data_IF_955917539766
#
_entry.id   IF_955917539766
#
_cell.length_a   1.000
_cell.length_b   1.000
_cell.length_c   1.000
_cell.angle_alpha   90.00
_cell.angle_beta   90.00
_cell.angle_gamma   90.00
#
_symmetry.space_group_name_H-M   'P 1'
#
loop_
_entity.id
_entity.type
_entity.pdbx_description
1 polymer ?
#
# COMPACT_ATOMS: atom_id res chain seq x y z
N UNK A 1 4.08 25.24 12.55
CA UNK A 1 5.08 24.44 13.88
C UNK A 1 5.40 25.33 15.22
N UNK A 2 4.81 26.33 15.46
CA UNK A 2 4.86 27.44 16.38
C UNK A 2 4.78 26.63 18.00
N UNK A 3 3.61 25.02 17.98
CA UNK A 3 3.27 24.61 19.11
C UNK A 3 4.37 23.83 19.93
N UNK A 4 4.72 24.18 20.82
CA UNK A 4 5.74 23.17 21.73
C UNK A 4 5.22 22.06 21.81
N UNK A 5 3.60 21.90 22.13
CA UNK A 5 2.94 21.15 22.78
C UNK A 5 2.96 19.47 21.89
N UNK A 6 2.87 20.51 20.43
CA UNK A 6 2.14 18.69 19.44
C UNK A 6 3.45 18.41 19.12
N UNK A 7 4.69 19.28 19.05
CA UNK A 7 6.30 18.62 18.41
C UNK A 7 6.52 17.30 19.76
N UNK A 8 6.20 17.88 20.80
CA UNK A 8 6.12 16.89 22.52
C UNK A 8 5.09 15.89 21.99
N UNK A 9 4.16 16.48 21.96
CA UNK A 9 3.41 14.80 21.79
C UNK A 9 3.87 13.74 20.32
N UNK A 10 4.07 14.35 19.43
CA UNK A 10 4.98 13.60 18.01
C UNK A 10 6.04 12.82 18.60
N UNK A 11 7.06 13.43 19.65
CA UNK A 11 8.34 12.74 20.08
C UNK A 11 7.48 11.63 20.63
N UNK A 12 6.68 12.05 21.97
CA UNK A 12 6.16 11.26 22.72
C UNK A 12 5.44 9.78 21.87
N UNK A 13 4.93 9.80 20.68
CA UNK A 13 4.55 8.98 19.88
C UNK A 13 5.15 8.02 19.71
N UNK A 14 6.28 8.35 19.17
CA UNK A 14 7.66 7.87 18.27
C UNK A 14 8.36 7.13 19.34
N UNK A 15 8.54 7.65 20.49
CA UNK A 15 9.30 7.31 21.63
C UNK A 15 8.31 5.72 22.11
N UNK A 16 7.24 5.96 22.18
CA UNK A 16 6.30 4.84 22.62
C UNK A 16 6.25 3.62 21.70
N UNK A 17 6.05 3.82 20.31
CA UNK A 17 5.95 2.52 19.41
C UNK A 17 8.09 2.60 19.75
N UNK A 18 8.89 3.04 19.34
CA UNK A 18 10.29 2.20 19.66
C UNK A 18 10.27 1.57 20.90
N UNK A 19 9.81 2.07 22.25
CA UNK A 19 9.90 1.28 23.14
C UNK A 19 9.17 -0.19 23.46
N UNK A 20 8.09 0.29 22.90
CA UNK A 20 7.22 -1.19 23.01
C UNK A 20 7.66 -2.50 22.04
N UNK A 21 8.48 -2.11 20.70
CA UNK A 21 9.01 -2.62 19.96
C UNK A 21 10.54 -3.33 20.43
N UNK A 22 11.67 -2.19 21.05
CA UNK A 22 12.70 -2.75 21.24
C UNK A 22 13.73 -2.75 20.43
N UNK A 23 13.39 -2.34 18.98
CA UNK A 23 14.06 -2.38 17.67
C UNK A 23 13.89 -0.74 17.14
N UNK A 24 14.91 -0.29 16.73
CA UNK A 24 15.25 1.12 16.74
C UNK A 24 14.97 1.47 15.13
N UNK A 25 14.54 2.49 14.71
CA UNK A 25 14.08 3.00 13.32
C UNK A 25 15.22 3.27 12.28
N UNK A 26 15.14 2.34 11.28
CA UNK A 26 16.65 3.09 10.57
C UNK A 26 16.26 4.42 10.36
N UNK A 27 17.07 5.21 10.01
CA UNK A 27 16.77 6.31 9.89
C UNK A 27 16.44 6.64 8.16
N UNK A 28 17.16 6.08 7.69
CA UNK A 28 17.58 5.77 5.70
C UNK A 28 17.69 4.11 5.75
N UNK A 29 17.17 3.70 4.76
CA UNK A 29 17.37 2.07 3.83
C UNK A 29 17.18 2.37 2.26
N UNK A 30 18.22 1.44 1.43
CA UNK A 30 17.91 0.87 0.03
C UNK A 30 17.46 -0.35 0.34
N UNK A 31 16.75 -1.10 -0.18
CA UNK A 31 16.28 -2.26 -0.98
C UNK A 31 15.69 -2.43 -2.23
N UNK A 32 16.23 -3.08 -2.37
CA UNK A 32 16.07 -4.04 -3.74
C UNK A 32 15.09 -5.01 -4.45
N UNK A 33 13.95 -4.61 -5.02
CA UNK A 33 12.77 -5.84 -5.16
C UNK A 33 13.33 -7.08 -5.29
N UNK A 34 14.14 -7.90 -5.43
CA UNK A 34 14.78 -9.13 -5.57
C UNK A 34 14.94 -9.33 -3.64
N UNK A 35 15.23 -8.39 -3.20
CA UNK A 35 15.41 -8.92 -1.38
C UNK A 35 13.63 -8.98 -0.84
N UNK A 36 12.65 -8.61 -1.57
CA UNK A 36 12.01 -8.79 -1.21
C UNK A 36 11.14 -10.06 -1.30
N UNK A 37 10.86 -10.68 -0.67
CA UNK A 37 10.19 -12.04 -0.73
C UNK A 37 8.56 -12.10 -1.44
N UNK A 38 7.76 -12.61 -2.11
CA UNK A 38 6.46 -12.42 -2.76
C UNK A 38 5.35 -12.86 -1.40
N UNK A 39 4.85 -12.31 -1.20
CA UNK A 39 3.60 -12.67 -0.82
C UNK A 39 2.10 -12.50 -1.26
N UNK A 40 2.16 -14.12 -1.28
CA UNK A 40 0.76 -14.39 -1.87
C UNK A 40 -1.03 -13.59 -1.18
N UNK A 41 -1.63 -12.86 -1.81
CA UNK A 41 -3.12 -12.19 -1.01
C UNK A 41 -3.89 -13.37 -1.16
N UNK A 42 -4.83 -13.07 0.06
CA UNK A 42 -5.63 -14.53 0.51
C UNK A 42 -6.66 -14.40 -0.60
N UNK A 43 -7.10 -15.59 -0.83
CA UNK A 43 -8.27 -16.15 -1.71
C UNK A 43 -7.53 -15.60 -2.96
N UNK A 44 -6.17 -15.24 -3.66
CA UNK A 44 -6.21 -15.09 -4.83
C UNK A 44 -5.55 -15.98 -5.76
N UNK A 45 -5.87 -17.61 -5.67
CA UNK A 45 -5.34 -18.70 -6.27
C UNK A 45 -4.02 -18.36 -6.78
N UNK A 46 -2.92 -17.83 -6.30
CA UNK A 46 -1.71 -17.43 -6.89
C UNK A 46 -1.41 -16.63 -7.90
N UNK A 47 -2.81 -15.42 -8.05
CA UNK A 47 -2.60 -14.73 -9.27
C UNK A 47 -2.49 -13.20 -8.63
N UNK A 48 -2.18 -13.50 -7.23
CA UNK A 48 -1.91 -11.71 -6.83
C UNK A 48 -0.90 -11.88 -5.71
N UNK A 49 0.31 -10.86 -5.70
CA UNK A 49 0.65 -11.42 -5.00
C UNK A 49 1.54 -9.51 -4.39
N UNK A 50 2.39 -9.66 -3.62
CA UNK A 50 2.96 -8.19 -2.71
C UNK A 50 4.55 -8.75 -2.11
N UNK A 51 5.03 -7.47 -2.73
CA UNK A 51 6.37 -7.46 -2.56
C UNK A 51 6.48 -6.21 -1.58
N UNK A 52 6.96 -6.50 -0.23
CA UNK A 52 6.63 -5.41 0.91
C UNK A 52 7.96 -4.91 0.66
N UNK A 53 8.83 -3.60 0.57
CA UNK A 53 9.20 -3.19 0.94
C UNK A 53 9.70 -2.08 2.43
N UNK A 54 8.31 -1.90 2.91
CA UNK A 54 7.78 -1.17 4.13
C UNK A 54 6.52 -1.58 4.18
N UNK A 55 6.65 -3.08 5.38
CA UNK A 55 5.69 -3.51 5.70
C UNK A 55 4.19 -2.91 6.12
N UNK A 56 2.84 -2.99 6.22
CA UNK A 56 1.93 -2.62 6.53
C UNK A 56 1.83 -3.12 8.02
N UNK A 57 2.63 -4.42 8.59
CA UNK A 57 2.42 -4.79 10.26
C UNK A 57 3.82 -4.18 10.60
N UNK A 58 4.50 -3.39 9.81
CA UNK A 58 5.65 -2.95 10.62
C UNK A 58 5.71 -1.36 11.23
N UNK A 59 4.75 -1.07 12.48
CA UNK A 59 4.13 0.01 13.43
C UNK A 59 5.45 1.22 13.59
N UNK A 60 6.51 0.93 13.23
CA UNK A 60 8.03 1.96 12.86
C UNK A 60 7.74 2.63 12.00
N UNK A 61 7.04 2.59 11.15
CA UNK A 61 6.71 3.45 9.81
C UNK A 61 5.35 3.99 9.86
N UNK A 62 5.28 5.02 9.24
CA UNK A 62 3.82 5.53 9.03
C UNK A 62 3.66 5.26 7.56
N UNK A 63 4.20 4.63 6.84
CA UNK A 63 3.71 4.37 5.81
C UNK A 63 4.08 2.67 5.04
N UNK A 64 3.03 1.98 4.47
CA UNK A 64 3.20 1.09 3.48
C UNK A 64 3.83 1.22 2.00
N UNK A 65 5.06 0.53 1.79
CA UNK A 65 5.25 0.73 0.34
C UNK A 65 5.37 -0.75 -0.04
N UNK A 66 4.35 -1.24 -1.09
CA UNK A 66 4.77 -2.49 -1.75
C UNK A 66 4.55 -2.01 -3.18
N UNK A 67 5.55 -3.41 -4.12
CA UNK A 67 4.90 -3.36 -5.21
C UNK A 67 3.92 -5.08 -5.46
N UNK A 68 2.89 -4.76 -6.33
CA UNK A 68 1.95 -5.25 -5.85
C UNK A 68 1.55 -5.71 -7.67
N UNK A 69 1.66 -7.25 -7.86
CA UNK A 69 2.15 -8.08 -9.03
C UNK A 69 0.63 -8.89 -9.24
N UNK A 70 -0.40 -9.16 -10.49
CA UNK A 70 -1.33 -9.93 -10.60
C UNK A 70 -0.76 -10.17 -12.01
N UNK A 71 -1.09 -11.85 -12.33
CA UNK A 71 -1.38 -12.43 -12.90
C UNK A 71 -1.73 -12.26 -14.27
N UNK A 72 -1.99 -12.41 -15.38
CA UNK A 72 -3.10 -12.31 -16.36
C UNK A 72 -4.42 -13.04 -15.97
N UNK A 73 -5.64 -12.29 -15.70
CA UNK A 73 -6.78 -12.65 -15.03
C UNK A 73 -6.58 -12.02 -13.60
N UNK A 74 -6.07 -12.00 -13.19
CA UNK A 74 -5.99 -11.60 -12.03
C UNK A 74 -6.84 -10.62 -11.22
N UNK A 75 -7.75 -10.67 -10.15
CA UNK A 75 -9.23 -9.57 -9.81
C UNK A 75 -8.48 -9.14 -8.16
N UNK A 76 -8.98 -8.45 -7.73
CA UNK A 76 -9.31 -7.79 -6.61
C UNK A 76 -11.08 -7.95 -6.85
N UNK A 77 -11.78 -9.17 -6.16
CA UNK A 77 -12.95 -9.45 -7.18
C UNK A 77 -14.16 -9.00 -5.86
N UNK A 78 -14.09 -8.01 -4.93
CA UNK A 78 -14.82 -6.99 -3.94
C UNK A 78 -14.45 -5.38 -4.41
N UNK A 79 -15.30 -5.11 -4.48
CA UNK A 79 -14.77 -3.41 -4.24
C UNK A 79 -14.49 -2.83 -2.54
N UNK A 80 -13.32 -2.68 -2.60
CA UNK A 80 -12.74 -2.56 -1.27
C UNK A 80 -12.67 -1.13 -1.11
N UNK A 81 -12.62 -0.77 0.69
CA UNK A 81 -12.73 0.20 0.89
C UNK A 81 -11.80 0.45 2.56
N UNK A 82 -11.59 1.47 2.72
CA UNK A 82 -10.42 1.76 3.72
C UNK A 82 -10.13 3.60 4.08
N UNK A 83 -9.85 3.36 5.25
CA UNK A 83 -9.60 4.91 5.81
C UNK A 83 -8.69 5.43 5.22
N UNK A 84 -7.43 4.64 4.51
CA UNK A 84 -6.08 5.11 4.46
C UNK A 84 -6.20 5.37 2.61
N UNK A 85 -5.67 6.49 2.56
CA UNK A 85 -5.44 7.43 1.44
C UNK A 85 -4.17 6.56 0.35
N UNK A 86 -4.50 6.17 -0.69
CA UNK A 86 -3.19 5.98 -1.20
C UNK A 86 -3.56 6.28 -2.83
N UNK A 87 -1.08 6.25 -3.22
CA UNK A 87 -1.69 6.48 -4.47
C UNK A 87 -0.74 5.40 -4.95
N UNK A 88 -0.94 4.97 -6.48
CA UNK A 88 -0.61 3.82 -7.10
C UNK A 88 -0.01 4.05 -8.41
N UNK A 89 1.34 4.00 -8.84
CA UNK A 89 1.86 4.06 -9.65
C UNK A 89 1.96 2.96 -10.81
N UNK A 90 2.07 2.75 -12.04
CA UNK A 90 1.64 1.97 -12.92
C UNK A 90 3.01 1.49 -13.35
N UNK A 91 3.85 0.03 -13.10
CA UNK A 91 4.94 -0.06 -13.45
C UNK A 91 5.06 -0.55 -15.06
N UNK A 92 4.18 -1.66 -15.09
CA UNK A 92 3.85 -2.84 -16.60
C UNK A 92 2.04 -3.41 -16.38
N UNK A 93 2.30 -3.68 -17.67
CA UNK A 93 0.91 -3.74 -18.05
C UNK A 93 -0.14 -3.07 -18.19
N UNK A 94 -1.53 -3.58 -18.09
CA UNK A 94 -2.89 -3.23 -18.17
C UNK A 94 -3.81 -3.52 -17.74
N UNK A 95 -4.70 -2.87 -16.73
CA UNK A 95 -5.89 -3.30 -15.77
C UNK A 95 -7.10 -2.52 -16.30
N UNK A 96 -8.45 -3.28 -16.04
CA UNK A 96 -9.53 -2.10 -15.69
C UNK A 96 -9.29 -1.84 -14.01
N UNK A 97 -9.59 -0.74 -14.02
CA UNK A 97 -9.28 -0.55 -12.62
C UNK A 97 -11.18 0.42 -12.15
N UNK A 98 -11.79 -0.38 -10.81
CA UNK A 98 -13.14 0.72 -10.06
C UNK A 98 -11.93 1.60 -9.09
N UNK A 99 -13.12 2.54 -9.75
CA UNK A 99 -12.40 4.10 -8.96
C UNK A 99 -13.53 4.71 -8.42
N UNK A 100 -14.44 4.60 -7.58
CA UNK A 100 -15.32 5.26 -6.94
C UNK A 100 -16.87 4.80 -7.85
N UNK A 101 -17.16 5.26 -8.44
CA UNK A 101 -17.81 4.89 -9.67
C UNK A 101 -17.68 4.58 -11.35
N UNK A 102 -16.47 5.01 -10.85
CA UNK A 102 -16.34 4.93 -12.95
C UNK A 102 -15.22 3.30 -12.98
N UNK A 103 -15.21 2.73 -13.88
CA UNK A 103 -13.99 1.46 -14.29
C UNK A 103 -13.17 2.53 -15.42
N UNK A 104 -12.13 2.30 -15.40
CA UNK A 104 -11.25 3.15 -16.25
C UNK A 104 -9.52 2.27 -16.45
N UNK A 105 -9.43 2.26 -17.59
CA UNK A 105 -8.63 1.31 -17.79
C UNK A 105 -7.06 2.00 -17.74
N UNK A 106 -6.39 1.70 -17.18
CA UNK A 106 -5.01 2.03 -16.44
C UNK A 106 -4.02 0.75 -17.59
N UNK A 107 -2.83 1.78 -17.55
CA UNK A 107 -1.47 1.33 -18.21
C UNK A 107 0.05 1.82 -17.33
N UNK A 108 0.90 1.16 -17.67
CA UNK A 108 2.17 1.55 -17.48
C UNK A 108 2.44 3.17 -17.66
N UNK A 109 2.92 3.95 -16.74
CA UNK A 109 3.05 4.96 -16.66
C UNK A 109 1.99 6.19 -15.95
N UNK A 110 0.57 5.69 -16.00
CA UNK A 110 -0.32 5.79 -15.33
C UNK A 110 -0.31 5.93 -13.83
N UNK A 111 -0.77 7.76 -13.07
CA UNK A 111 -1.04 7.47 -11.93
C UNK A 111 -2.55 7.53 -10.96
N UNK A 112 -2.96 6.84 -10.16
CA UNK A 112 -3.64 6.77 -9.37
C UNK A 112 -3.77 7.49 -8.26
N UNK A 113 -4.76 8.31 -8.04
CA UNK A 113 -4.81 8.24 -6.29
C UNK A 113 -5.95 8.25 -5.66
N UNK A 114 -6.31 7.53 -5.11
CA UNK A 114 -7.35 7.42 -4.00
C UNK A 114 -7.68 7.80 -2.55
N UNK A 115 -8.87 8.68 -2.63
CA UNK A 115 -8.69 9.09 -0.90
C UNK A 115 -9.64 8.16 0.13
N UNK A 116 -9.43 8.61 1.25
CA UNK A 116 -10.42 8.01 1.86
C UNK A 116 -11.66 7.22 1.57
N UNK A 117 -11.73 6.22 1.83
CA UNK A 117 -13.03 5.11 1.64
C UNK A 117 -13.56 5.58 0.28
N UNK A 118 -12.94 5.66 -0.86
CA UNK A 118 -12.43 5.37 -2.08
C UNK A 118 -12.74 4.25 -2.64
N UNK A 119 -14.06 3.65 -3.22
CA UNK A 119 -14.35 2.09 -3.45
C UNK A 119 -13.67 1.83 -4.61
N UNK A 120 -12.88 0.52 -4.57
CA UNK A 120 -11.68 -0.05 -5.57
C UNK A 120 -12.01 -1.38 -5.94
N UNK A 121 -11.59 -2.05 -6.98
CA UNK A 121 -11.46 -2.97 -7.49
C UNK A 121 -10.61 -3.07 -8.53
N UNK A 122 -9.92 -4.18 -8.96
CA UNK A 122 -9.12 -4.01 -9.92
C UNK A 122 -9.41 -5.63 -10.94
N UNK A 123 -9.30 -5.83 -11.98
CA UNK A 123 -9.16 -6.80 -13.03
C UNK A 123 -7.75 -6.47 -14.03
N UNK A 124 -6.75 -7.37 -13.64
CA UNK A 124 -5.84 -7.33 -14.93
C UNK A 124 -6.30 -8.32 -16.03
N UNK A 125 -7.01 -7.86 -17.08
CA UNK A 125 -6.97 -8.16 -18.25
C UNK A 125 -6.55 -8.63 -19.75
N UNK A 126 -5.24 -8.04 -19.04
CA UNK A 126 -4.17 -7.25 -20.12
C UNK A 126 -3.44 -9.25 -20.61
N UNK A 127 -2.45 -9.48 -21.70
CA UNK A 127 -1.85 -10.48 -21.61
C UNK A 127 -0.90 -11.13 -21.39
N UNK A 128 -0.17 -10.03 -20.17
CA UNK A 128 0.85 -10.29 -19.53
C UNK A 128 0.48 -9.54 -17.46
N UNK A 129 1.43 -9.85 -17.23
CA UNK A 129 1.68 -9.09 -15.68
C UNK A 129 1.23 -7.88 -15.90
N UNK A 130 0.40 -7.37 -14.72
CA UNK A 130 0.14 -6.25 -13.89
C UNK A 130 0.67 -5.82 -13.06
N UNK A 131 1.23 -4.71 -12.63
CA UNK A 131 2.43 -4.55 -11.43
C UNK A 131 2.53 -2.64 -11.63
N UNK A 132 2.05 -2.76 -10.49
CA UNK A 132 2.06 -0.84 -9.81
C UNK A 132 2.83 -0.96 -8.64
N UNK A 133 3.57 0.11 -8.39
CA UNK A 133 4.12 0.68 -6.63
C UNK A 133 2.78 1.31 -5.77
N UNK A 134 2.55 0.87 -5.18
CA UNK A 134 1.33 1.52 -3.75
C UNK A 134 2.68 1.98 -2.73
N UNK A 135 1.54 3.20 -2.51
CA UNK A 135 2.31 3.60 -1.16
C UNK A 135 1.26 3.57 -0.49
N UNK A 136 1.17 3.87 0.98
CA UNK A 136 -0.66 3.85 1.59
C UNK A 136 -0.42 4.71 3.05
N UNK A 137 -0.86 5.44 3.48
CA UNK A 137 -0.52 5.87 5.13
C UNK A 137 -1.29 4.34 5.75
N UNK A 138 -0.61 4.44 7.07
CA UNK A 138 -1.09 3.38 7.93
C UNK A 138 -1.67 3.49 9.39
N UNK A 139 -1.15 4.82 9.42
CA UNK A 139 -1.37 5.81 10.85
C UNK A 139 -2.74 6.25 11.05
N UNK A 140 -3.66 6.28 10.17
CA UNK A 140 -5.15 6.82 10.45
C UNK A 140 -6.32 5.25 10.83
N UNK A 141 -5.53 4.46 10.68
CA UNK A 141 -6.27 2.72 10.77
C UNK A 141 -6.92 3.22 12.32
N UNK A 142 -8.27 3.73 13.02
CA UNK A 142 -8.33 3.89 14.20
C UNK A 142 -8.83 2.22 14.49
N UNK A 143 -7.39 2.10 15.45
CA UNK A 143 -8.01 0.63 16.53
C UNK A 143 -9.65 0.68 16.91
N UNK A 144 -10.29 -0.85 16.53
CA UNK A 144 -11.21 -0.85 17.14
C UNK A 144 -11.00 -1.29 18.95
N UNK A 145 -11.22 -0.68 19.56
CA UNK A 145 -11.54 -1.52 21.40
C UNK A 145 -12.63 -1.89 21.10
#
# INVERSE_FOLDING_TARGET
WSNSSEITNFHWIRKVYKDVKGIERPTAFVKNETECEDVEMPNSNSTWFTKRFVDADDVRHDMHVNIVTFQPGGVIPFAETHVMEHGIFILEGKAVYHLNQDWVEVEAGDFLWLRAFCPQACYAGGPGPFRYLLYKDVNRHVPFL
#
